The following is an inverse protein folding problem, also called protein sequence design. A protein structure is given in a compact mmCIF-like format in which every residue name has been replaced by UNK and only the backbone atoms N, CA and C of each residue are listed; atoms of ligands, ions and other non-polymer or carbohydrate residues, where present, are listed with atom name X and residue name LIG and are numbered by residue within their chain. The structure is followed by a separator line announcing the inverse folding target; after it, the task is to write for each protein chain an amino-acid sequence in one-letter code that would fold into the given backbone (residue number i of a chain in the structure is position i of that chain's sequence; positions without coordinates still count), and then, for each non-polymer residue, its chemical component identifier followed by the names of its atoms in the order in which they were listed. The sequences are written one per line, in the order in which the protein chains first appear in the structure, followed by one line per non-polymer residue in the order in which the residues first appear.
data_IF_166777237770
#
_entry.id   IF_166777237770
#
_cell.length_a   1.000
_cell.length_b   1.000
_cell.length_c   1.000
_cell.angle_alpha   90.00
_cell.angle_beta   90.00
_cell.angle_gamma   90.00
#
_symmetry.space_group_name_H-M   'P 1'
#
loop_
_entity.id
_entity.type
_entity.pdbx_description
1 polymer ?
#
# COMPACT_ATOMS: atom_id res chain seq x y z
N UNK A 1 17.38 11.06 1.82
CA UNK A 1 18.72 10.43 2.27
C UNK A 1 19.35 9.65 1.69
N UNK A 2 20.58 8.78 2.02
CA UNK A 2 21.25 7.89 1.51
C UNK A 2 20.57 6.72 0.90
N UNK A 3 19.09 6.33 1.19
CA UNK A 3 18.78 4.89 0.89
C UNK A 3 17.62 6.02 -0.14
N UNK A 4 17.24 6.80 -0.89
CA UNK A 4 16.08 6.68 -1.85
C UNK A 4 16.43 8.26 -2.57
N UNK A 5 16.04 8.26 -3.60
CA UNK A 5 15.98 9.75 -4.66
C UNK A 5 14.78 10.16 -4.60
N UNK A 6 14.65 11.40 -4.19
CA UNK A 6 13.38 12.05 -4.68
C UNK A 6 14.12 12.99 -5.88
N UNK A 7 13.11 12.74 -7.10
CA UNK A 7 12.81 13.42 -8.27
C UNK A 7 11.38 13.76 -8.17
N UNK A 8 11.69 15.11 -8.85
CA UNK A 8 10.47 16.24 -9.03
C UNK A 8 10.47 16.48 -10.35
N UNK A 9 9.07 15.71 -11.04
CA UNK A 9 9.29 15.38 -12.64
C UNK A 9 7.89 16.66 -12.86
N UNK A 10 7.62 17.66 -11.92
CA UNK A 10 6.67 18.53 -12.51
C UNK A 10 6.64 19.52 -13.78
N UNK A 11 7.69 19.33 -13.95
CA UNK A 11 8.11 20.54 -15.27
C UNK A 11 7.45 19.77 -16.49
N UNK A 12 7.37 18.16 -16.36
CA UNK A 12 6.46 17.16 -17.43
C UNK A 12 5.22 17.95 -17.23
N UNK A 13 4.47 18.36 -16.46
CA UNK A 13 3.05 18.45 -16.65
C UNK A 13 2.43 19.46 -16.40
N UNK A 14 3.27 20.95 -15.77
CA UNK A 14 2.87 22.51 -15.66
C UNK A 14 4.07 23.24 -15.61
N UNK A 15 3.58 24.44 -16.39
CA UNK A 15 4.64 25.37 -15.75
C UNK A 15 4.69 26.05 -14.41
N UNK A 16 5.69 25.86 -14.12
CA UNK A 16 6.37 25.63 -12.60
C UNK A 16 7.15 26.84 -12.28
N UNK A 17 7.16 26.81 -10.60
CA UNK A 17 8.11 28.08 -10.37
C UNK A 17 8.92 27.54 -9.12
N UNK A 18 9.51 27.94 -8.34
CA UNK A 18 10.50 28.00 -6.90
C UNK A 18 10.14 28.86 -6.48
N UNK A 19 10.26 28.24 -4.70
CA UNK A 19 10.16 29.31 -3.90
C UNK A 19 10.60 28.68 -2.25
N UNK A 20 11.17 29.66 -1.46
CA UNK A 20 11.73 29.60 -0.50
C UNK A 20 11.01 29.66 0.75
N UNK A 21 11.03 28.85 1.35
CA UNK A 21 10.17 28.75 2.54
C UNK A 21 11.16 29.14 3.70
N UNK A 22 11.14 30.04 4.54
CA UNK A 22 11.91 30.22 6.28
C UNK A 22 11.03 30.27 7.18
N UNK A 23 11.27 29.26 8.04
CA UNK A 23 10.74 28.61 9.24
C UNK A 23 11.11 29.40 10.44
N UNK A 24 10.61 30.58 11.24
CA UNK A 24 11.14 31.14 12.25
C UNK A 24 9.98 30.75 13.96
N UNK A 25 11.30 30.94 14.69
CA UNK A 25 10.02 30.55 16.57
C UNK A 25 9.57 31.88 16.32
N UNK A 26 8.88 31.98 17.97
CA UNK A 26 7.92 33.39 18.45
C UNK A 26 8.79 34.34 18.39
N UNK A 27 9.98 34.10 18.77
CA UNK A 27 11.54 35.28 18.91
C UNK A 27 11.89 35.64 17.75
N UNK A 28 11.58 35.25 16.03
CA UNK A 28 12.38 35.23 14.88
C UNK A 28 13.83 34.50 14.27
N UNK A 29 13.96 33.59 15.40
CA UNK A 29 15.06 32.93 14.80
C UNK A 29 14.84 31.99 14.12
N UNK A 30 15.92 31.23 13.02
CA UNK A 30 15.31 30.25 12.21
C UNK A 30 15.67 29.13 12.96
N UNK A 31 14.30 28.26 12.79
CA UNK A 31 14.40 26.44 12.58
C UNK A 31 14.78 25.21 11.97
N UNK A 32 16.19 25.49 12.67
CA UNK A 32 16.49 23.94 11.90
C UNK A 32 15.71 22.18 12.02
N UNK A 33 15.53 21.86 11.22
CA UNK A 33 15.20 20.80 11.65
C UNK A 33 13.53 20.72 11.28
N UNK A 34 12.69 21.86 11.01
CA UNK A 34 11.40 22.15 11.24
C UNK A 34 10.77 21.30 10.04
N UNK A 35 9.93 20.21 9.94
CA UNK A 35 8.84 19.67 9.22
C UNK A 35 7.81 20.37 8.42
N UNK A 36 8.50 21.29 7.18
CA UNK A 36 7.52 21.59 6.24
C UNK A 36 6.36 20.90 4.97
N UNK A 37 5.00 21.40 5.54
CA UNK A 37 4.17 20.35 4.49
C UNK A 37 3.44 21.63 3.47
N UNK A 38 3.70 21.06 2.75
CA UNK A 38 3.02 22.03 1.42
C UNK A 38 1.48 21.00 0.58
N UNK A 39 0.81 21.76 1.10
CA UNK A 39 -0.78 21.01 1.17
C UNK A 39 -1.48 22.01 0.09
N UNK A 40 -2.37 21.39 -1.15
CA UNK A 40 -3.21 21.15 -1.53
C UNK A 40 -5.00 21.80 -1.46
N UNK A 41 -5.58 22.04 -1.34
CA UNK A 41 -6.59 22.42 -1.07
C UNK A 41 -7.94 21.69 -2.29
N UNK A 42 -8.47 20.26 -1.88
CA UNK A 42 -9.05 19.39 -2.86
C UNK A 42 -10.25 18.80 -1.61
N UNK A 43 -11.30 18.11 -2.40
CA UNK A 43 -11.83 17.27 -1.40
C UNK A 43 -12.67 17.95 -0.22
N UNK A 44 -12.40 19.36 -0.27
CA UNK A 44 -13.08 19.67 1.16
C UNK A 44 -11.89 19.94 2.66
N UNK A 45 -10.72 19.39 1.53
CA UNK A 45 -9.68 19.12 3.13
C UNK A 45 -8.24 19.47 2.00
N UNK A 46 -7.28 19.82 3.15
CA UNK A 46 -5.73 19.94 2.45
C UNK A 46 -4.95 18.75 2.71
N UNK A 47 -4.64 18.14 1.41
CA UNK A 47 -3.87 17.39 0.87
C UNK A 47 -2.37 17.75 0.84
N UNK A 48 -1.20 17.00 1.94
CA UNK A 48 -0.12 17.36 1.60
C UNK A 48 0.68 16.23 0.62
N UNK A 49 1.25 17.27 -0.58
CA UNK A 49 1.83 16.77 -1.44
C UNK A 49 3.30 16.42 -1.79
N UNK A 50 3.63 17.70 -0.91
CA UNK A 50 5.37 17.32 -0.68
C UNK A 50 6.18 18.04 1.28
N UNK A 51 6.78 17.06 1.56
CA UNK A 51 7.26 17.57 2.96
C UNK A 51 8.90 17.91 2.58
N UNK A 52 9.04 18.70 3.38
CA UNK A 52 10.77 19.03 3.34
C UNK A 52 11.03 19.08 4.85
N UNK A 53 12.16 19.39 5.56
CA UNK A 53 12.92 20.02 6.59
C UNK A 53 13.67 20.77 6.17
N UNK A 54 13.76 22.02 6.99
CA UNK A 54 14.83 23.17 6.81
C UNK A 54 16.45 22.71 7.15
N UNK A 55 17.02 23.44 6.52
CA UNK A 55 17.92 23.86 6.93
C UNK A 55 18.78 24.16 8.20
N UNK A 56 19.70 24.56 8.62
CA UNK A 56 20.76 24.98 10.40
C UNK A 56 20.28 26.76 9.86
N UNK A 57 19.53 27.17 8.51
CA UNK A 57 19.60 28.21 8.73
C UNK A 57 17.66 28.40 8.50
N UNK A 58 17.34 27.58 8.83
CA UNK A 58 15.85 27.70 8.75
C UNK A 58 14.88 27.41 7.64
N UNK A 59 15.42 27.00 6.35
CA UNK A 59 15.35 27.38 4.87
C UNK A 59 14.92 25.91 4.67
N UNK A 60 13.95 26.02 3.50
CA UNK A 60 13.86 24.88 2.49
C UNK A 60 13.14 25.23 1.35
N UNK A 61 12.97 24.79 0.34
CA UNK A 61 12.83 25.18 -1.11
C UNK A 61 12.01 23.89 -1.49
N UNK A 62 10.73 24.62 -2.42
CA UNK A 62 10.40 23.69 -3.63
C UNK A 62 9.64 23.83 -4.80
N UNK A 63 10.41 23.38 -5.87
CA UNK A 63 9.57 23.73 -7.40
C UNK A 63 8.47 22.84 -7.04
N UNK A 64 7.29 23.75 -7.70
CA UNK A 64 5.92 23.50 -7.88
C UNK A 64 5.29 23.89 -9.30
N UNK A 65 4.10 23.16 -9.32
CA UNK A 65 3.09 24.24 -10.38
C UNK A 65 2.74 25.71 -9.81
N UNK A 66 2.42 26.30 -10.99
CA UNK A 66 1.76 27.68 -10.41
C UNK A 66 0.38 27.58 -9.65
N UNK A 67 0.52 28.55 -8.65
CA UNK A 67 -0.95 28.50 -8.08
C UNK A 67 -0.93 28.58 -6.55
N UNK A 68 -1.93 28.42 -5.74
CA UNK A 68 -1.86 28.57 -3.98
C UNK A 68 -2.23 27.30 -3.49
N UNK A 69 -0.80 27.30 -2.84
CA UNK A 69 -0.50 26.14 -1.39
C UNK A 69 -1.01 26.35 0.21
N UNK A 70 -1.30 25.90 0.44
CA UNK A 70 -0.97 26.03 2.23
C UNK A 70 0.53 25.20 2.80
N UNK A 71 1.11 26.07 3.28
CA UNK A 71 2.04 25.71 3.90
C UNK A 71 1.97 25.77 5.45
N UNK A 72 2.42 24.28 5.73
CA UNK A 72 1.95 23.84 7.73
C UNK A 72 4.01 23.44 7.72
N UNK A 73 4.60 24.58 8.72
CA UNK A 73 5.40 23.96 9.34
C UNK A 73 5.28 23.44 10.85
N UNK A 74 5.86 22.40 11.40
CA UNK A 74 5.59 22.13 12.75
C UNK A 74 7.58 21.84 13.07
N UNK A 75 7.48 21.59 14.85
CA UNK A 75 8.61 21.31 15.36
C UNK A 75 8.72 21.53 16.88
N UNK A 76 8.99 19.92 17.39
CA UNK A 76 8.79 20.17 18.74
C UNK A 76 7.21 20.59 19.22
N UNK A 77 6.17 20.12 18.83
CA UNK A 77 4.60 20.78 19.55
C UNK A 77 4.00 22.11 19.19
N UNK A 78 5.15 22.84 18.02
CA UNK A 78 4.74 23.61 18.01
C UNK A 78 4.07 23.93 16.38
N UNK A 79 3.53 24.85 16.05
CA UNK A 79 3.38 24.89 14.31
C UNK A 79 3.09 26.27 14.05
N UNK A 80 3.16 26.42 12.61
CA UNK A 80 2.37 27.92 12.28
C UNK A 80 2.17 26.97 10.54
N UNK A 81 1.64 28.16 9.81
CA UNK A 81 0.69 28.01 9.00
C UNK A 81 0.84 29.56 8.21
N UNK A 82 1.04 29.31 6.80
CA UNK A 82 0.83 30.45 5.77
C UNK A 82 0.78 30.00 4.73
N UNK A 83 -0.01 31.10 3.38
CA UNK A 83 -0.73 30.60 2.23
C UNK A 83 1.24 31.13 1.00
N UNK A 84 1.06 30.00 0.47
CA UNK A 84 2.10 30.62 -0.55
C UNK A 84 1.38 30.69 -1.96
N UNK A 85 2.08 31.64 -2.76
CA UNK A 85 1.33 31.66 -3.94
C UNK A 85 2.66 31.61 -5.16
N UNK A 86 2.54 30.41 -5.63
CA UNK A 86 3.40 29.75 -6.49
C UNK A 86 3.79 30.44 -7.59
N UNK A 87 4.51 31.02 -8.09
CA UNK A 87 4.87 32.40 -9.45
C UNK A 87 4.42 33.58 -9.24
N UNK A 88 4.10 34.05 -8.30
CA UNK A 88 3.74 35.25 -7.50
C UNK A 88 4.84 35.28 -6.42
N UNK A 89 4.90 34.61 -5.61
CA UNK A 89 5.70 34.87 -4.38
C UNK A 89 6.74 33.74 -4.05
N UNK A 90 8.10 34.51 -4.20
CA UNK A 90 9.15 33.29 -4.39
C UNK A 90 9.65 33.43 -2.82
N UNK A 91 9.48 34.15 -1.70
CA UNK A 91 9.79 33.79 -0.43
C UNK A 91 8.31 33.65 0.32
N UNK A 92 8.40 32.84 1.14
CA UNK A 92 7.65 32.51 2.11
C UNK A 92 8.32 32.71 4.44
N UNK A 93 7.93 33.43 5.43
CA UNK A 93 8.55 32.68 6.36
C UNK A 93 7.18 32.48 6.91
N UNK A 94 7.05 31.43 7.56
CA UNK A 94 6.22 30.83 8.52
C UNK A 94 6.94 30.94 10.11
N UNK A 95 5.87 31.50 10.82
CA UNK A 95 6.78 31.56 12.64
C UNK A 95 5.35 30.46 13.30
N UNK A 96 6.71 29.93 13.96
CA UNK A 96 5.76 29.02 14.88
C UNK A 96 4.85 29.08 16.18
N UNK A 97 4.07 29.81 15.67
CA UNK A 97 3.43 30.78 17.04
C UNK A 97 1.97 29.91 17.61
N UNK A 98 2.20 28.93 17.06
CA UNK A 98 1.00 28.06 17.81
C UNK A 98 1.53 26.50 18.43
N UNK A 99 0.33 25.87 19.66
CA UNK A 99 0.82 25.14 19.74
C UNK A 99 -0.48 24.28 19.44
N UNK A 100 0.05 22.83 19.63
CA UNK A 100 -0.55 21.51 19.18
C UNK A 100 -1.43 21.82 20.51
N UNK A 101 -3.35 21.10 19.72
CA UNK A 101 -4.38 21.46 20.79
C UNK A 101 -5.11 22.83 20.73
N UNK A 102 -3.66 23.99 20.41
CA UNK A 102 -5.01 25.14 20.49
C UNK A 102 -5.92 25.02 18.97
N UNK A 103 -7.26 25.48 19.27
CA UNK A 103 -8.16 25.40 18.51
C UNK A 103 -8.44 27.13 18.26
N UNK A 104 -8.55 27.24 16.70
CA UNK A 104 -9.00 28.77 16.13
C UNK A 104 -9.55 28.30 14.66
N UNK A 105 -9.99 29.50 14.59
CA UNK A 105 -10.87 29.46 13.15
C UNK A 105 -9.90 30.57 12.35
N UNK A 106 -9.99 30.61 10.86
CA UNK A 106 -9.34 31.24 9.89
C UNK A 106 -10.51 30.97 8.82
N UNK A 107 -10.18 32.58 7.69
CA UNK A 107 -11.06 31.86 6.57
C UNK A 107 -9.67 31.93 5.50
N UNK A 108 -9.21 31.06 4.38
CA UNK A 108 -8.18 31.26 3.83
C UNK A 108 -8.53 30.87 2.31
N UNK A 109 -8.16 31.87 1.70
CA UNK A 109 -8.57 32.39 0.35
C UNK A 109 -7.70 31.84 -0.47
N UNK A 110 -8.10 30.69 -0.93
CA UNK A 110 -6.85 29.81 -2.46
C UNK A 110 -7.69 30.45 -3.38
N UNK A 111 -6.81 30.88 -4.20
CA UNK A 111 -6.78 31.33 -6.15
C UNK A 111 -6.69 29.81 -7.07
N UNK A 112 -7.03 29.07 -7.76
CA UNK A 112 -6.86 28.50 -8.77
C UNK A 112 -5.67 29.41 -9.56
N UNK A 113 -4.77 28.80 -10.36
CA UNK A 113 -3.71 29.09 -11.02
C UNK A 113 -4.44 29.77 -12.33
N UNK A 114 -4.23 30.51 -12.64
CA UNK A 114 -5.32 31.00 -14.31
C UNK A 114 -4.75 30.09 -15.57
N UNK A 115 -6.18 29.79 -16.05
CA UNK A 115 -5.81 28.71 -17.07
C UNK A 115 -4.61 29.43 -18.29
N UNK A 116 -3.50 27.93 -18.46
CA UNK A 116 -2.39 28.33 -19.39
C UNK A 116 -2.63 28.21 -20.67
N UNK A 117 -2.84 28.88 -21.56
CA UNK A 117 -3.45 28.82 -22.91
C UNK A 117 -1.94 28.08 -23.65
N UNK A 118 -0.32 27.67 -22.88
CA UNK A 118 0.37 27.10 -23.75
C UNK A 118 0.29 25.86 -23.37
N UNK A 119 -0.42 24.97 -24.38
CA UNK A 119 -0.45 24.01 -24.59
C UNK A 119 0.56 23.63 -25.45
N UNK A 120 1.35 22.45 -25.51
CA UNK A 120 2.08 22.57 -26.74
C UNK A 120 1.49 22.41 -28.44
N UNK A 121 1.67 23.16 -29.00
CA UNK A 121 0.97 22.96 -30.56
C UNK A 121 1.18 21.19 -30.89
N UNK A 122 0.19 20.76 -30.70
CA UNK A 122 0.55 19.14 -31.46
C UNK A 122 0.50 18.80 -32.98
N UNK A 123 1.14 18.72 -33.87
CA UNK A 123 1.11 18.74 -35.13
C UNK A 123 0.34 17.77 -35.29
N UNK A 124 -0.32 17.16 -36.59
CA UNK A 124 -0.81 16.13 -37.46
C UNK A 124 -0.33 15.12 -37.32
N UNK A 125 1.11 14.87 -37.94
CA UNK A 125 1.49 13.74 -37.02
C UNK A 125 2.17 13.38 -35.91
N UNK A 126 2.24 14.03 -34.92
CA UNK A 126 1.97 13.89 -33.65
C UNK A 126 0.94 13.24 -33.46
N UNK A 127 -0.33 13.51 -33.38
CA UNK A 127 -1.65 13.36 -33.17
C UNK A 127 -1.60 11.84 -33.95
N UNK A 128 -1.29 11.60 -35.10
CA UNK A 128 -1.46 10.16 -35.59
C UNK A 128 -0.34 9.11 -34.89
N UNK A 129 0.82 9.85 -35.00
CA UNK A 129 1.34 8.79 -34.04
C UNK A 129 1.15 8.18 -32.57
N UNK A 130 0.27 9.28 -32.30
CA UNK A 130 -0.39 9.26 -30.51
C UNK A 130 -1.83 7.72 -31.16
N UNK A 131 -2.34 8.50 -32.13
CA UNK A 131 -3.40 7.37 -32.35
C UNK A 131 -3.16 5.96 -33.09
N UNK A 132 -1.62 5.75 -33.59
CA UNK A 132 -1.23 4.31 -33.79
C UNK A 132 -0.64 3.83 -32.48
N UNK A 133 -0.10 4.19 -31.73
CA UNK A 133 0.17 4.01 -30.08
C UNK A 133 -0.82 3.70 -29.09
N UNK A 134 -2.01 4.29 -29.33
CA UNK A 134 -3.36 4.06 -28.91
C UNK A 134 -4.06 2.74 -29.30
N UNK A 135 -4.10 2.71 -30.40
CA UNK A 135 -4.54 1.17 -31.16
C UNK A 135 -3.55 0.22 -30.97
N UNK A 136 -2.32 0.06 -30.63
CA UNK A 136 -1.41 -0.81 -30.25
C UNK A 136 -1.67 -1.38 -29.09
N UNK A 137 -1.72 -0.20 -27.89
CA UNK A 137 -1.83 -0.47 -26.76
C UNK A 137 -3.39 -1.20 -26.29
N UNK A 138 -4.27 -0.85 -27.08
CA UNK A 138 -5.88 -1.64 -27.27
C UNK A 138 -5.25 -2.82 -28.02
N UNK A 139 -4.65 -3.02 -28.98
CA UNK A 139 -4.59 -4.85 -29.24
C UNK A 139 -4.17 -5.36 -28.19
N UNK A 140 -2.63 -5.02 -27.67
CA UNK A 140 -2.20 -5.53 -26.35
C UNK A 140 -3.34 -6.03 -25.39
N UNK A 141 -4.23 -4.91 -25.04
CA UNK A 141 -5.32 -5.06 -23.94
C UNK A 141 -6.37 -6.15 -24.22
N UNK A 142 -6.51 -6.13 -25.48
CA UNK A 142 -7.89 -6.99 -26.46
C UNK A 142 -7.17 -8.25 -26.18
N UNK A 143 -6.12 -8.63 -26.47
CA UNK A 143 -5.20 -9.72 -26.47
C UNK A 143 -4.92 -10.16 -25.22
N UNK A 144 -4.79 -9.39 -24.27
CA UNK A 144 -5.24 -9.85 -22.98
C UNK A 144 -6.09 -10.45 -22.43
N UNK A 145 -7.33 -9.46 -22.38
CA UNK A 145 -9.02 -9.97 -22.28
C UNK A 145 -9.38 -11.09 -22.74
N UNK A 146 -8.90 -11.38 -24.42
CA UNK A 146 -9.13 -12.59 -24.66
C UNK A 146 -8.62 -13.78 -24.57
N UNK A 147 -7.74 -13.59 -23.62
CA UNK A 147 -7.28 -14.64 -22.81
C UNK A 147 -8.17 -15.83 -21.39
N UNK A 148 -8.73 -14.37 -21.12
CA UNK A 148 -10.04 -14.63 -19.73
C UNK A 148 -10.86 -15.49 -20.18
N UNK A 149 -11.06 -16.80 -19.14
CA UNK A 149 -12.13 -17.88 -19.08
C UNK A 149 -13.81 -17.19 -19.43
N UNK A 150 -14.48 -17.73 -20.11
CA UNK A 150 -15.88 -17.51 -20.10
C UNK A 150 -17.05 -18.05 -19.11
N UNK A 151 -18.00 -17.65 -18.57
CA UNK A 151 -18.22 -18.50 -17.65
C UNK A 151 -19.10 -19.56 -18.18
N UNK A 152 -19.00 -19.96 -19.63
CA UNK A 152 -19.27 -21.17 -19.74
C UNK A 152 -18.19 -22.17 -19.97
N UNK A 153 -17.31 -21.62 -20.06
CA UNK A 153 -16.25 -22.68 -20.24
C UNK A 153 -15.91 -23.05 -18.74
N UNK A 154 -16.38 -22.07 -18.14
CA UNK A 154 -15.89 -22.49 -16.35
C UNK A 154 -17.09 -22.85 -15.79
N UNK A 155 -18.10 -23.09 -16.14
CA UNK A 155 -19.49 -24.09 -15.74
C UNK A 155 -19.24 -25.46 -16.27
N UNK A 156 -18.88 -25.09 -17.46
CA UNK A 156 -18.33 -26.77 -17.83
C UNK A 156 -17.00 -27.25 -17.05
N UNK A 157 -16.29 -26.86 -16.53
CA UNK A 157 -15.06 -27.39 -15.77
C UNK A 157 -15.06 -27.57 -14.52
N UNK A 158 -16.53 -26.66 -13.76
CA UNK A 158 -17.15 -26.71 -12.41
C UNK A 158 -17.80 -28.15 -12.81
N UNK A 159 -18.54 -28.31 -13.72
CA UNK A 159 -19.26 -29.96 -13.06
C UNK A 159 -18.25 -30.95 -13.67
N UNK A 160 -17.09 -30.57 -14.61
CA UNK A 160 -16.24 -31.97 -14.67
C UNK A 160 -15.64 -32.37 -13.64
N UNK A 161 -15.30 -31.41 -12.59
CA UNK A 161 -13.97 -31.52 -11.73
C UNK A 161 -15.45 -31.74 -10.25
N UNK A 162 -16.70 -31.77 -10.66
CA UNK A 162 -17.76 -31.77 -9.29
C UNK A 162 -17.17 -30.90 -7.89
N UNK A 163 -17.33 -29.68 -8.52
CA UNK A 163 -17.20 -28.30 -7.91
C UNK A 163 -18.62 -28.26 -7.46
N UNK A 164 -18.62 -26.79 -6.38
CA UNK A 164 -19.56 -25.80 -6.55
C UNK A 164 -19.96 -24.91 -7.56
N UNK A 165 -20.84 -25.06 -8.50
CA UNK A 165 -20.81 -24.45 -9.80
C UNK A 165 -20.21 -23.03 -10.10
N UNK A 166 -21.61 -22.19 -9.09
CA UNK A 166 -21.79 -21.29 -8.70
C UNK A 166 -20.73 -20.58 -8.21
N UNK A 167 -20.06 -21.39 -7.25
CA UNK A 167 -18.63 -20.70 -6.48
C UNK A 167 -17.58 -20.39 -7.43
N UNK A 168 -17.59 -21.40 -8.03
CA UNK A 168 -16.60 -21.92 -8.97
C UNK A 168 -16.37 -20.91 -10.18
N UNK A 169 -17.17 -20.42 -11.15
CA UNK A 169 -17.45 -19.61 -12.27
C UNK A 169 -17.05 -18.22 -11.18
N UNK A 170 -18.22 -18.02 -10.40
CA UNK A 170 -17.46 -16.63 -9.97
C UNK A 170 -16.07 -16.48 -9.60
N UNK A 171 -15.33 -17.16 -8.98
CA UNK A 171 -13.94 -17.10 -8.65
C UNK A 171 -12.91 -17.31 -9.98
N UNK A 172 -13.51 -18.35 -11.12
CA UNK A 172 -12.40 -18.53 -12.56
C UNK A 172 -12.74 -17.13 -12.84
N UNK A 173 -14.19 -16.39 -13.23
CA UNK A 173 -14.03 -15.59 -14.18
C UNK A 173 -13.26 -14.07 -13.26
N UNK A 174 -13.95 -14.20 -11.50
CA UNK A 174 -12.77 -13.29 -11.18
C UNK A 174 -11.42 -12.98 -11.87
N UNK A 175 -10.89 -14.44 -11.50
CA UNK A 175 -9.00 -14.47 -11.69
C UNK A 175 -8.73 -13.50 -13.32
N UNK A 176 -9.60 -13.68 -14.09
CA UNK A 176 -8.97 -13.32 -15.18
C UNK A 176 -8.14 -13.67 -15.75
N UNK A 177 -7.08 -13.11 -16.13
CA UNK A 177 -5.53 -14.15 -17.03
C UNK A 177 -5.18 -15.16 -16.02
N UNK A 178 -5.38 -14.88 -14.66
CA UNK A 178 -4.75 -16.02 -13.78
C UNK A 178 -5.43 -17.06 -13.44
N UNK A 179 -6.97 -17.31 -13.98
CA UNK A 179 -8.03 -19.02 -14.38
C UNK A 179 -7.10 -19.53 -14.66
N UNK A 180 -5.58 -19.83 -15.46
CA UNK A 180 -4.61 -21.16 -15.60
C UNK A 180 -4.24 -21.17 -13.87
N UNK A 181 -4.05 -20.85 -13.20
CA UNK A 181 -3.16 -21.14 -11.71
C UNK A 181 -4.13 -21.69 -10.54
N UNK A 182 -5.52 -20.66 -11.08
CA UNK A 182 -7.12 -21.18 -10.05
C UNK A 182 -7.25 -22.42 -10.64
N UNK A 183 -7.46 -23.12 -11.79
CA UNK A 183 -7.97 -24.38 -12.64
C UNK A 183 -6.85 -25.24 -11.98
N UNK A 184 -5.44 -25.11 -11.89
CA UNK A 184 -4.50 -26.09 -11.49
C UNK A 184 -4.73 -26.34 -9.90
N UNK A 185 -4.86 -25.00 -8.94
CA UNK A 185 -5.13 -25.51 -8.03
C UNK A 185 -6.61 -26.57 -7.39
N UNK A 186 -7.76 -26.06 -8.30
CA UNK A 186 -8.87 -26.86 -8.11
C UNK A 186 -8.81 -27.79 -8.58
N UNK A 187 -8.06 -28.74 -9.74
CA UNK A 187 -7.68 -29.89 -10.01
C UNK A 187 -6.95 -30.42 -9.08
N UNK A 188 -5.81 -30.13 -8.10
CA UNK A 188 -6.04 -30.97 -6.88
C UNK A 188 -6.43 -31.16 -5.97
N UNK A 189 -8.00 -30.62 -5.82
CA UNK A 189 -8.92 -30.54 -4.85
C UNK A 189 -9.43 -32.28 -4.88
N UNK A 190 -9.17 -33.20 -4.46
CA UNK A 190 -9.65 -34.89 -4.55
C UNK A 190 -10.51 -35.06 -4.07
N UNK A 191 -10.62 -34.74 -2.93
CA UNK A 191 -11.87 -35.07 -1.70
C UNK A 191 -13.14 -34.03 -1.16
N UNK A 192 -14.24 -34.87 -1.15
CA UNK A 192 -15.27 -33.74 -1.06
C UNK A 192 -14.33 -32.55 0.07
N UNK A 193 -13.99 -33.18 1.42
CA UNK A 193 -13.15 -31.87 2.06
C UNK A 193 -12.37 -30.96 1.83
N UNK A 194 -11.43 -31.41 0.93
CA UNK A 194 -10.85 -30.60 0.05
C UNK A 194 -11.36 -29.58 -0.93
N UNK A 195 -12.05 -30.17 -1.66
CA UNK A 195 -13.25 -28.89 -2.33
C UNK A 195 -13.70 -28.26 -1.97
N UNK A 196 -14.32 -28.70 -0.85
CA UNK A 196 -15.18 -27.27 -0.09
C UNK A 196 -13.88 -26.53 0.52
N UNK A 197 -12.82 -27.26 0.99
CA UNK A 197 -12.01 -26.03 2.01
C UNK A 197 -11.46 -25.11 0.73
N UNK A 198 -10.86 -25.57 -0.47
CA UNK A 198 -10.44 -24.99 -1.55
C UNK A 198 -11.11 -24.07 -1.74
N UNK A 199 -12.48 -24.25 -2.13
CA UNK A 199 -13.52 -23.31 -2.43
C UNK A 199 -13.32 -21.90 -1.75
N UNK A 200 -13.35 -22.24 -0.18
CA UNK A 200 -14.09 -21.37 0.91
C UNK A 200 -12.68 -20.63 1.06
N UNK A 201 -11.48 -21.46 1.08
CA UNK A 201 -10.29 -20.21 0.84
C UNK A 201 -10.06 -19.08 -1.05
N UNK A 202 -10.62 -19.71 -1.65
CA UNK A 202 -10.76 -18.89 -3.11
C UNK A 202 -11.59 -17.67 -2.39
N UNK A 203 -12.74 -18.11 -2.32
CA UNK A 203 -13.85 -17.08 -1.66
C UNK A 203 -13.33 -16.15 -0.64
N UNK A 204 -12.33 -16.44 0.19
CA UNK A 204 -11.60 -15.37 0.91
C UNK A 204 -10.68 -14.47 0.47
N UNK A 205 -10.02 -14.71 -0.90
CA UNK A 205 -8.91 -14.16 -1.53
C UNK A 205 -10.03 -12.96 -2.31
N UNK A 206 -9.32 -11.87 -2.32
CA UNK A 206 -9.81 -10.68 -2.88
C UNK A 206 -9.70 -10.38 -4.13
N UNK A 207 -10.55 -9.98 -5.07
CA UNK A 207 -10.94 -10.08 -6.75
C UNK A 207 -9.23 -9.70 -7.35
N UNK A 208 -8.61 -8.47 -6.87
CA UNK A 208 -7.32 -8.31 -6.94
C UNK A 208 -6.27 -9.62 -6.90
N UNK A 209 -6.44 -9.73 -5.79
CA UNK A 209 -5.30 -11.01 -5.60
C UNK A 209 -5.31 -12.67 -6.20
N UNK A 210 -6.80 -12.91 -6.64
CA UNK A 210 -7.31 -13.90 -7.80
C UNK A 210 -6.46 -14.04 -8.83
N UNK A 211 -6.36 -12.66 -9.35
CA UNK A 211 -5.54 -12.15 -10.80
C UNK A 211 -4.48 -12.22 -11.04
N UNK A 212 -3.50 -12.68 -9.26
CA UNK A 212 -1.68 -12.79 -9.64
C UNK A 212 -1.71 -13.57 -8.88
N UNK A 213 -2.61 -14.30 -7.51
CA UNK A 213 -2.12 -15.05 -6.94
C UNK A 213 -1.31 -16.45 -7.28
N UNK A 214 -0.11 -16.96 -6.80
CA UNK A 214 0.87 -18.06 -7.32
C UNK A 214 -0.09 -19.61 -6.65
N UNK A 215 0.22 -20.35 -7.52
CA UNK A 215 -0.33 -21.72 -7.19
C UNK A 215 0.54 -22.05 -5.98
N UNK A 216 1.58 -21.99 -5.48
CA UNK A 216 2.51 -22.32 -4.41
C UNK A 216 1.65 -21.49 -2.92
N UNK A 217 1.56 -20.16 -3.36
CA UNK A 217 0.74 -19.52 -1.91
C UNK A 217 -0.63 -20.10 -1.73
N UNK A 218 -1.35 -20.54 -2.77
CA UNK A 218 -2.61 -21.48 -2.59
C UNK A 218 -2.33 -22.66 -2.16
N UNK A 219 -1.96 -23.46 -2.32
CA UNK A 219 -1.05 -24.69 -1.76
C UNK A 219 -0.81 -24.92 -0.22
N UNK A 220 0.11 -23.81 -0.04
CA UNK A 220 0.67 -23.34 1.48
C UNK A 220 -0.94 -23.32 2.18
N UNK A 221 -1.63 -22.28 1.85
CA UNK A 221 -2.77 -21.81 2.66
C UNK A 221 -4.04 -22.55 2.67
N UNK A 222 -4.16 -23.89 2.16
CA UNK A 222 -4.74 -25.14 2.25
C UNK A 222 -4.17 -25.40 3.19
N UNK A 223 -2.76 -26.07 3.73
CA UNK A 223 -2.66 -26.25 4.63
C UNK A 223 -3.14 -25.71 5.92
N UNK A 224 -4.03 -24.36 6.05
CA UNK A 224 -4.25 -24.40 7.39
C UNK A 224 -4.71 -25.34 8.48
N UNK A 225 -3.94 -25.10 9.92
CA UNK A 225 -4.70 -26.15 10.65
C UNK A 225 -5.57 -25.29 11.99
N UNK A 226 -6.12 -23.65 11.06
CA UNK A 226 -5.79 -22.52 12.30
C UNK A 226 -7.48 -23.32 12.46
N UNK A 227 -8.06 -23.28 13.81
CA UNK A 227 -9.48 -23.99 14.10
C UNK A 227 -10.20 -22.80 14.81
N UNK A 228 -11.02 -22.13 14.32
CA UNK A 228 -12.24 -20.80 15.11
C UNK A 228 -13.61 -21.27 14.71
N UNK A 229 -14.31 -20.82 16.18
CA UNK A 229 -15.59 -21.35 15.76
C UNK A 229 -16.57 -20.13 15.16
N UNK A 230 -16.09 -18.98 15.50
CA UNK A 230 -16.65 -17.69 14.74
C UNK A 230 -16.55 -17.31 12.85
N UNK A 231 -17.60 -17.60 12.93
CA UNK A 231 -17.48 -17.42 10.90
C UNK A 231 -17.22 -15.75 10.60
N UNK A 232 -17.07 -14.89 11.47
CA UNK A 232 -16.66 -13.53 11.26
C UNK A 232 -15.05 -13.85 11.06
N UNK A 233 -14.79 -14.69 12.39
CA UNK A 233 -13.18 -14.77 12.42
C UNK A 233 -12.50 -15.44 11.51
N UNK A 234 -13.17 -16.57 11.11
CA UNK A 234 -13.02 -17.39 9.88
C UNK A 234 -12.93 -16.84 9.04
N UNK A 235 -13.28 -15.85 8.16
CA UNK A 235 -13.12 -14.89 7.28
C UNK A 235 -11.83 -14.50 7.21
N UNK A 236 -11.38 -13.85 7.96
CA UNK A 236 -9.83 -13.23 8.25
C UNK A 236 -8.79 -14.11 8.38
N UNK A 237 -8.47 -14.78 9.16
CA UNK A 237 -8.07 -16.00 9.54
C UNK A 237 -8.00 -16.93 8.12
N UNK A 238 -8.34 -17.32 7.63
CA UNK A 238 -8.40 -18.17 6.55
C UNK A 238 -7.85 -17.23 4.88
N UNK A 239 -8.06 -15.79 4.99
CA UNK A 239 -7.22 -15.30 4.05
C UNK A 239 -5.81 -15.18 3.84
N UNK A 240 -5.28 -15.75 2.83
CA UNK A 240 -3.84 -15.69 3.03
C UNK A 240 -3.07 -14.21 3.33
N UNK A 241 -3.55 -13.24 2.96
CA UNK A 241 -3.41 -11.66 2.82
C UNK A 241 -3.61 -11.62 4.95
N UNK A 242 -3.26 -10.85 5.39
CA UNK A 242 -3.09 -10.83 6.52
C UNK A 242 -3.96 -9.21 6.64
N UNK A 243 -2.98 -8.14 6.13
CA UNK A 243 -3.41 -6.79 5.59
C UNK A 243 -2.88 -6.15 3.93
N UNK A 244 -1.89 -5.93 3.99
CA UNK A 244 -1.71 -5.51 2.38
C UNK A 244 -0.39 -5.53 2.20
N UNK A 245 0.43 -6.77 2.94
CA UNK A 245 1.62 -7.31 2.20
C UNK A 245 1.58 -7.95 1.25
N UNK A 246 2.73 -8.85 0.61
CA UNK A 246 2.71 -9.68 -0.92
C UNK A 246 2.58 -10.51 -0.43
N UNK A 247 1.80 -11.26 -1.41
CA UNK A 247 1.27 -13.00 -0.89
C UNK A 247 2.30 -13.99 -0.88
N UNK A 248 2.46 -14.82 0.12
CA UNK A 248 3.61 -15.71 0.48
C UNK A 248 3.53 -16.66 0.33
N UNK A 249 4.06 -17.90 0.60
CA UNK A 249 4.04 -19.11 1.14
C UNK A 249 4.41 -19.43 3.08
N UNK A 250 3.85 -18.38 3.59
CA UNK A 250 4.98 -18.20 4.51
C UNK A 250 4.43 -19.65 5.25
N UNK A 251 3.34 -20.44 5.49
CA UNK A 251 3.21 -21.39 6.49
C UNK A 251 4.06 -22.14 6.33
N UNK A 252 4.83 -22.88 5.06
CA UNK A 252 5.53 -23.81 4.37
C UNK A 252 7.02 -22.97 4.97
N UNK A 253 7.17 -21.53 4.85
CA UNK A 253 8.92 -20.99 5.12
C UNK A 253 8.80 -20.95 7.09
N UNK A 254 7.52 -20.31 7.71
CA UNK A 254 7.35 -21.00 9.21
C UNK A 254 8.21 -21.90 9.42
N UNK A 255 7.16 -22.91 9.21
CA UNK A 255 7.51 -24.54 9.30
C UNK A 255 8.81 -25.13 9.21
N UNK A 256 9.73 -24.57 8.37
CA UNK A 256 11.02 -24.94 8.02
C UNK A 256 12.07 -24.40 9.07
N UNK A 257 11.68 -22.59 9.20
CA UNK A 257 12.35 -22.00 10.23
C UNK A 257 12.72 -21.93 11.69
N UNK A 258 11.48 -22.37 12.54
CA UNK A 258 10.88 -22.66 13.33
C UNK A 258 11.17 -23.91 13.80
N UNK A 259 11.74 -24.71 15.35
CA UNK A 259 11.92 -25.43 16.04
C UNK A 259 10.40 -26.17 16.14
N UNK A 260 10.05 -27.38 15.98
CA UNK A 260 8.71 -28.13 16.69
C UNK A 260 8.53 -27.77 17.88
N UNK A 261 9.41 -27.89 18.58
CA UNK A 261 9.58 -27.72 20.41
C UNK A 261 8.77 -26.09 20.62
N UNK A 262 9.97 -25.18 19.87
CA UNK A 262 9.27 -23.67 19.98
C UNK A 262 8.03 -23.61 19.21
N UNK A 263 7.36 -24.16 18.61
CA UNK A 263 6.07 -24.17 17.77
C UNK A 263 5.01 -24.78 18.91
N UNK A 264 5.07 -25.72 19.56
CA UNK A 264 4.36 -26.30 20.66
C UNK A 264 4.11 -25.75 21.62
N UNK A 265 5.52 -24.59 22.31
CA UNK A 265 5.40 -23.96 23.33
C UNK A 265 4.39 -22.53 23.02
N UNK A 266 5.00 -22.07 21.89
CA UNK A 266 3.91 -21.05 21.31
C UNK A 266 2.74 -21.52 21.28
N UNK A 267 2.45 -22.49 20.90
CA UNK A 267 0.76 -22.83 20.45
C UNK A 267 0.11 -23.08 21.95
N UNK A 268 0.97 -23.70 23.00
CA UNK A 268 0.62 -23.98 24.57
C UNK A 268 0.77 -22.30 25.12
N UNK A 269 1.45 -21.53 24.85
CA UNK A 269 1.73 -20.00 25.19
C UNK A 269 1.66 -19.24 24.41
N UNK A 270 0.50 -18.65 23.93
CA UNK A 270 0.84 -17.80 22.72
C UNK A 270 1.77 -16.21 23.12
N UNK A 271 2.00 -15.82 24.90
CA UNK A 271 2.24 -14.81 24.82
C UNK A 271 3.87 -14.81 24.60
N UNK A 272 4.70 -16.12 24.93
CA UNK A 272 5.83 -16.55 24.49
C UNK A 272 6.41 -15.99 23.36
N UNK A 273 5.45 -15.99 22.27
CA UNK A 273 5.44 -15.36 20.77
C UNK A 273 5.40 -14.35 20.73
N UNK A 274 4.66 -13.34 21.54
CA UNK A 274 4.34 -11.72 21.41
C UNK A 274 6.13 -11.80 22.13
N UNK A 275 6.42 -12.18 23.26
CA UNK A 275 7.65 -11.58 23.99
C UNK A 275 8.67 -11.67 22.77
N UNK A 276 8.75 -13.34 22.63
CA UNK A 276 9.78 -13.97 21.53
C UNK A 276 10.04 -12.66 20.12
N UNK A 277 9.04 -12.01 19.61
CA UNK A 277 8.83 -11.09 18.76
C UNK A 277 9.50 -9.77 19.35
N UNK A 278 8.82 -9.09 20.77
CA UNK A 278 9.72 -7.92 20.90
C UNK A 278 11.23 -8.09 21.19
N UNK A 279 11.70 -9.21 21.54
CA UNK A 279 12.69 -9.53 21.63
C UNK A 279 14.01 -9.49 20.36
N UNK A 280 13.13 -10.33 19.07
CA UNK A 280 14.44 -10.56 18.05
C UNK A 280 13.49 -9.89 16.92
N UNK A 281 12.66 -8.94 16.99
CA UNK A 281 12.39 -7.75 15.41
C UNK A 281 12.77 -6.41 15.87
N UNK A 282 13.37 -5.75 15.81
CA UNK A 282 13.85 -4.78 16.25
C UNK A 282 12.66 -3.78 14.99
N UNK A 283 12.05 -2.71 16.17
CA UNK A 283 11.09 -1.75 15.17
C UNK A 283 12.41 -0.96 14.93
N UNK A 284 12.06 -0.19 13.62
CA UNK A 284 12.68 1.01 12.64
C UNK A 284 11.36 1.77 11.85
N UNK A 285 10.81 2.52 12.40
CA UNK A 285 9.89 3.52 11.75
C UNK A 285 9.86 4.09 9.91
N UNK A 286 11.50 3.89 9.74
CA UNK A 286 12.27 4.75 8.66
C UNK A 286 12.65 3.51 7.96
N UNK A 287 12.40 1.99 8.19
CA UNK A 287 12.77 1.06 7.19
C UNK A 287 12.03 0.63 6.14
N UNK A 288 10.96 1.66 5.67
CA UNK A 288 10.15 1.08 4.96
C UNK A 288 9.43 1.85 4.30
N UNK A 289 10.33 3.25 3.49
CA UNK A 289 10.34 4.40 2.79
C UNK A 289 8.98 4.57 1.48
N UNK A 290 8.60 3.39 1.18
CA UNK A 290 7.93 3.15 0.30
C UNK A 290 6.65 2.87 0.41
N UNK A 291 6.30 2.62 2.03
CA UNK A 291 5.19 2.48 2.76
C UNK A 291 4.41 1.11 2.38
N UNK A 292 4.91 0.00 1.96
CA UNK A 292 4.45 -1.20 1.40
C UNK A 292 5.29 -2.14 2.11
N UNK A 293 4.46 -2.79 3.44
CA UNK A 293 4.58 -3.76 4.11
C UNK A 293 6.00 -4.90 4.03
N UNK A 294 6.96 -5.31 4.29
CA UNK A 294 7.66 -6.27 4.49
C UNK A 294 6.94 -7.61 4.19
N UNK A 295 7.18 -8.59 3.57
CA UNK A 295 6.91 -10.33 3.32
C UNK A 295 7.30 -10.25 5.01
N UNK A 296 6.68 -11.22 5.89
CA UNK A 296 6.90 -11.86 6.92
C UNK A 296 7.78 -12.98 7.23
N UNK A 297 8.52 -13.02 5.43
CA UNK A 297 9.82 -13.75 5.37
C UNK A 297 11.13 -12.71 5.26
N UNK A 298 10.35 -11.59 4.68
CA UNK A 298 11.63 -10.19 4.95
C UNK A 298 11.82 -9.74 5.87
N UNK A 299 10.77 -9.58 7.39
CA UNK A 299 10.88 -9.54 8.69
C UNK A 299 11.62 -10.66 9.41
N UNK A 300 11.60 -11.91 8.99
CA UNK A 300 12.25 -13.18 9.57
C UNK A 300 13.86 -12.54 9.00
N UNK A 301 14.05 -12.62 7.90
CA UNK A 301 15.66 -12.71 7.50
C UNK A 301 16.80 -11.31 7.73
N UNK A 302 15.64 -10.25 7.97
CA UNK A 302 16.40 -8.93 8.15
C UNK A 302 16.31 -8.89 9.86
N UNK A 303 15.00 -9.44 10.37
CA UNK A 303 15.27 -9.04 11.96
C UNK A 303 14.52 -7.25 12.07
N UNK A 304 14.19 -6.82 11.24
CA UNK A 304 13.98 -5.52 11.25
C UNK A 304 12.61 -4.77 10.26
N UNK A 305 11.49 -4.39 10.97
CA UNK A 305 10.23 -4.32 10.34
C UNK A 305 9.81 -2.94 11.01
N UNK A 306 8.89 -1.78 9.90
CA UNK A 306 8.51 -0.81 10.84
C UNK A 306 7.40 -1.57 11.67
N UNK A 307 6.58 -0.74 12.67
CA UNK A 307 4.92 -1.54 13.22
C UNK A 307 4.26 -1.97 12.34
N UNK A 308 3.68 -2.19 11.50
CA UNK A 308 2.79 -2.37 10.32
C UNK A 308 3.38 -3.76 9.69
N UNK A 309 4.54 -3.92 9.42
CA UNK A 309 4.95 -5.20 9.34
C UNK A 309 5.36 -5.82 10.44
N UNK A 310 5.65 -5.31 11.12
CA UNK A 310 6.05 -6.77 12.23
C UNK A 310 4.77 -6.76 12.73
N UNK A 311 3.46 -6.28 12.44
CA UNK A 311 1.95 -7.27 13.45
C UNK A 311 1.65 -8.08 11.73
N UNK A 312 2.09 -7.77 10.95
CA UNK A 312 2.07 -8.74 9.84
C UNK A 312 2.53 -9.74 10.36
N UNK A 313 3.84 -9.88 10.76
CA UNK A 313 5.03 -11.04 10.53
C UNK A 313 4.60 -11.71 12.05
N UNK A 314 3.80 -10.92 12.96
CA UNK A 314 3.18 -11.71 14.02
C UNK A 314 2.05 -12.91 13.94
N UNK A 315 0.89 -12.14 13.50
CA UNK A 315 0.14 -12.45 12.61
C UNK A 315 -0.03 -13.83 11.86
N UNK A 316 1.04 -13.72 10.38
CA UNK A 316 1.50 -14.48 10.03
C UNK A 316 2.30 -16.16 10.69
N UNK A 317 3.09 -15.64 11.41
CA UNK A 317 3.89 -16.36 12.12
C UNK A 317 2.66 -17.17 13.10
N UNK A 318 1.91 -16.73 13.87
CA UNK A 318 0.68 -17.27 14.89
C UNK A 318 -0.07 -18.48 13.98
N UNK A 319 -0.60 -17.96 12.46
CA UNK A 319 -1.40 -18.64 11.69
C UNK A 319 -0.95 -19.55 11.30
N UNK A 320 0.80 -19.57 11.08
CA UNK A 320 1.39 -20.74 10.48
C UNK A 320 1.73 -22.31 11.71
N UNK A 321 1.33 -21.66 12.91
CA UNK A 321 1.31 -22.50 13.94
C UNK A 321 0.20 -23.08 14.26
N UNK A 322 -1.20 -22.31 13.32
CA UNK A 322 -2.87 -22.88 14.09
C UNK A 322 -3.08 -22.20 14.69
N UNK A 323 -2.44 -20.79 15.52
CA UNK A 323 -2.89 -20.20 16.50
C UNK A 323 -3.74 -18.74 15.64
N UNK A 324 -4.82 -19.05 15.97
CA UNK A 324 -5.82 -17.93 15.21
C UNK A 324 -5.48 -16.70 15.62
N UNK A 325 -5.22 -15.64 14.84
CA UNK A 325 -4.66 -13.95 14.59
C UNK A 325 -5.13 -13.61 13.53
N UNK A 326 -5.24 -11.86 13.67
CA UNK A 326 -5.85 -11.09 13.08
C UNK A 326 -4.80 -9.67 13.79
N UNK A 327 -4.89 -8.82 12.53
CA UNK A 327 -5.10 -7.07 13.05
C UNK A 327 -6.67 -7.29 13.43
N UNK A 328 -6.55 -5.70 14.35
CA UNK A 328 -7.97 -5.41 14.54
C UNK A 328 -7.94 -4.06 13.91
#
# INVERSE_FOLDING_TARGET
TPNYTEINVIDNYAPTAKASVTVKDGQGNPVDGARVEFKLYNYAEFYTVATKQTDASGMCTLTAGRGDMLVWASKDGRFGFAKLSFGKQPELTVTLDRKEGDNFAMDIDVVPPAESANLPEVTPEQREENDRRLAYEDSIRNGYVATFMSEEAARTFARQYKLDVDAAVRILVASRGNHRTIRDFMTRLRSEKSKKGGIDLLQRISAKDLRDVSLEVLVDHMQSNVRTGADYFRRYVRNPRVSNEMLTPYKSFFKKVVSKEDMETYVAQPMKLVTWVAENIRVDKDCNLGGSPVSPEGVWKSRVADPHSRDIFFVSMARSMGIPARID
#
